data_IF_035154257764
#
_entry.id   IF_035154257764
#
_cell.length_a   1.000
_cell.length_b   1.000
_cell.length_c   1.000
_cell.angle_alpha   90.00
_cell.angle_beta   90.00
_cell.angle_gamma   90.00
#
_symmetry.space_group_name_H-M   'P 1'
#
loop_
_entity.id
_entity.type
_entity.pdbx_description
1 polymer ?
#
# COMPACT_ATOMS: atom_id res chain seq x y z
N UNK A 1 -14.80 20.77 -25.00
CA UNK A 1 -13.99 21.25 -23.80
C UNK A 1 -13.64 19.99 -23.32
N UNK A 2 -12.24 19.43 -23.69
CA UNK A 2 -11.90 18.16 -23.03
C UNK A 2 -12.00 18.12 -21.82
N UNK A 3 -13.34 16.90 -21.27
CA UNK A 3 -12.50 16.58 -19.62
C UNK A 3 -10.96 15.63 -19.96
N UNK A 4 -10.19 16.10 -19.47
CA UNK A 4 -9.23 15.42 -18.99
C UNK A 4 -9.89 14.65 -17.73
N UNK A 5 -10.06 13.07 -18.21
CA UNK A 5 -10.09 11.60 -16.92
C UNK A 5 -8.79 11.68 -16.62
N UNK A 6 -8.69 11.99 -15.01
CA UNK A 6 -7.44 11.89 -14.21
C UNK A 6 -7.22 10.67 -13.65
N UNK A 7 -6.39 9.70 -14.36
CA UNK A 7 -5.70 8.52 -14.08
C UNK A 7 -5.55 8.62 -12.99
N UNK A 8 -5.79 7.19 -12.11
CA UNK A 8 -5.12 7.19 -10.84
C UNK A 8 -3.85 7.51 -10.83
N UNK A 9 -2.92 8.23 -9.98
CA UNK A 9 -2.05 8.60 -9.98
C UNK A 9 -1.26 7.00 -8.88
N UNK A 10 -0.71 5.84 -10.03
CA UNK A 10 -0.01 5.17 -9.31
C UNK A 10 1.04 5.41 -8.38
N UNK A 11 0.54 5.00 -7.01
CA UNK A 11 1.57 5.03 -6.63
C UNK A 11 2.55 4.77 -7.02
N UNK A 12 4.05 5.22 -7.40
CA UNK A 12 5.38 4.57 -8.31
C UNK A 12 6.34 4.10 -6.71
N UNK A 13 5.87 2.78 -6.90
CA UNK A 13 6.70 2.00 -6.33
C UNK A 13 8.06 2.71 -6.24
N UNK A 14 8.65 3.72 -5.56
CA UNK A 14 10.22 4.49 -5.69
C UNK A 14 10.97 3.56 -4.80
N UNK A 15 11.42 2.61 -5.23
CA UNK A 15 12.66 1.42 -4.99
C UNK A 15 14.24 2.54 -5.23
N UNK A 16 14.80 2.46 -4.33
CA UNK A 16 16.24 2.78 -4.22
C UNK A 16 16.98 1.80 -5.00
N UNK A 17 17.50 2.03 -6.16
CA UNK A 17 18.81 0.95 -6.81
C UNK A 17 19.77 0.77 -5.75
N UNK A 18 19.91 -0.68 -5.84
CA UNK A 18 21.22 -1.62 -5.82
C UNK A 18 21.76 -1.30 -7.03
N UNK A 19 23.40 -0.88 -7.32
CA UNK A 19 23.57 -0.93 -8.15
C UNK A 19 24.37 -2.01 -8.30
N UNK A 20 24.20 -2.98 -8.49
CA UNK A 20 24.89 -4.27 -9.11
C UNK A 20 25.74 -4.03 -10.26
N UNK A 21 27.10 -3.91 -10.53
CA UNK A 21 27.66 -3.81 -11.33
C UNK A 21 27.90 -5.12 -11.88
N UNK A 22 27.47 -5.34 -13.05
CA UNK A 22 27.51 -7.09 -13.96
C UNK A 22 26.78 -6.92 -14.96
N UNK A 23 27.58 -6.58 -16.35
CA UNK A 23 26.32 -6.54 -17.58
C UNK A 23 26.70 -8.13 -18.11
N UNK A 24 26.01 -9.30 -17.41
CA UNK A 24 25.02 -10.28 -18.25
C UNK A 24 23.47 -9.88 -18.12
N UNK A 25 22.72 -9.73 -18.58
CA UNK A 25 21.22 -10.16 -19.17
C UNK A 25 21.07 -10.96 -19.06
N UNK A 26 21.26 -11.80 -17.90
CA UNK A 26 20.46 -13.27 -17.00
C UNK A 26 18.79 -12.91 -17.51
N UNK A 27 18.04 -13.58 -19.22
CA UNK A 27 17.19 -14.00 -19.45
C UNK A 27 16.58 -14.89 -17.99
N UNK A 28 15.08 -14.36 -17.51
CA UNK A 28 14.53 -15.25 -16.19
C UNK A 28 14.66 -16.57 -16.86
N UNK A 29 14.81 -17.48 -16.25
CA UNK A 29 15.03 -18.86 -16.07
C UNK A 29 14.15 -19.42 -15.60
N UNK A 30 12.80 -20.21 -16.49
CA UNK A 30 11.90 -20.65 -16.68
C UNK A 30 12.60 -22.17 -15.58
N UNK A 31 13.31 -22.58 -15.32
CA UNK A 31 13.32 -23.63 -14.32
C UNK A 31 13.45 -23.30 -12.76
N UNK A 32 14.15 -22.01 -12.48
CA UNK A 32 13.92 -21.56 -11.08
C UNK A 32 12.71 -21.01 -11.26
N UNK A 33 11.75 -20.31 -12.05
CA UNK A 33 10.63 -20.41 -12.19
C UNK A 33 9.83 -21.13 -11.28
N UNK A 34 9.70 -22.69 -12.45
CA UNK A 34 9.45 -23.86 -12.06
C UNK A 34 9.02 -24.34 -10.54
N UNK A 35 10.60 -23.95 -9.96
CA UNK A 35 11.29 -24.25 -8.72
C UNK A 35 10.41 -23.61 -7.78
N UNK A 36 10.58 -22.24 -7.70
CA UNK A 36 9.56 -21.39 -7.28
C UNK A 36 8.73 -21.47 -6.94
N UNK A 37 7.61 -21.42 -8.50
CA UNK A 37 6.32 -21.77 -7.84
C UNK A 37 5.15 -23.08 -7.82
N UNK A 38 6.07 -23.98 -7.68
CA UNK A 38 5.63 -25.65 -8.17
C UNK A 38 5.33 -25.70 -9.53
N UNK A 39 4.94 -24.49 -10.55
CA UNK A 39 4.29 -25.05 -11.79
C UNK A 39 5.27 -25.42 -12.51
N UNK A 40 4.82 -26.21 -13.85
CA UNK A 40 5.80 -27.02 -15.14
C UNK A 40 6.18 -26.10 -15.40
N UNK A 41 7.74 -26.11 -16.79
CA UNK A 41 7.80 -25.36 -17.48
C UNK A 41 6.82 -24.92 -18.61
N UNK A 42 6.03 -26.13 -18.89
CA UNK A 42 5.24 -26.11 -20.14
C UNK A 42 4.06 -25.29 -19.87
N UNK A 43 3.71 -25.30 -18.51
CA UNK A 43 2.38 -24.61 -18.13
C UNK A 43 2.85 -23.09 -17.86
N UNK A 44 3.96 -22.68 -17.44
CA UNK A 44 4.90 -21.29 -17.92
C UNK A 44 4.45 -20.48 -19.24
N UNK A 45 4.96 -21.47 -19.84
CA UNK A 45 5.46 -21.60 -21.31
C UNK A 45 3.82 -20.92 -22.23
N UNK A 46 2.75 -21.94 -21.76
CA UNK A 46 1.56 -21.84 -21.73
C UNK A 46 0.39 -20.44 -21.53
N UNK A 47 1.02 -19.97 -20.37
CA UNK A 47 0.95 -19.07 -20.04
C UNK A 47 1.49 -17.49 -21.04
N UNK A 48 2.55 -17.89 -21.06
CA UNK A 48 3.62 -16.54 -21.84
C UNK A 48 2.91 -16.48 -23.11
N UNK A 49 2.56 -17.86 -24.22
CA UNK A 49 1.97 -17.97 -25.13
C UNK A 49 0.82 -17.20 -25.50
N UNK A 50 0.17 -16.85 -24.24
CA UNK A 50 -1.37 -16.33 -24.42
C UNK A 50 -1.33 -14.82 -24.14
N UNK A 51 0.21 -14.18 -23.47
CA UNK A 51 0.11 -13.05 -23.25
C UNK A 51 0.78 -12.05 -24.55
N UNK A 52 0.23 -10.57 -24.43
CA UNK A 52 0.72 -9.60 -25.17
C UNK A 52 1.40 -8.84 -24.43
N UNK A 53 2.54 -8.44 -25.22
CA UNK A 53 3.55 -7.50 -24.44
C UNK A 53 3.52 -6.10 -24.83
N UNK A 54 3.45 -4.93 -23.64
CA UNK A 54 2.76 -3.83 -23.91
C UNK A 54 3.32 -3.12 -23.47
N UNK A 55 4.26 -2.08 -24.58
CA UNK A 55 5.29 -1.43 -24.78
C UNK A 55 4.68 0.20 -24.10
N UNK A 56 3.76 0.52 -24.10
CA UNK A 56 2.96 1.46 -23.21
C UNK A 56 3.30 1.00 -21.11
N UNK A 57 3.17 -0.15 -21.22
CA UNK A 57 3.37 -0.59 -19.87
C UNK A 57 5.11 -0.29 -19.19
N UNK A 58 5.92 -0.36 -20.28
CA UNK A 58 7.37 -0.36 -19.93
C UNK A 58 7.54 1.58 -20.19
N UNK A 59 7.03 1.89 -21.16
CA UNK A 59 7.15 3.48 -21.12
C UNK A 59 6.39 4.31 -19.67
N UNK A 60 5.07 3.55 -18.93
CA UNK A 60 4.79 4.14 -17.71
C UNK A 60 5.73 3.99 -16.73
N UNK A 61 6.41 2.58 -16.59
CA UNK A 61 7.63 2.84 -15.79
C UNK A 61 8.36 3.23 -15.44
N UNK A 62 9.54 3.60 -17.20
CA UNK A 62 10.20 4.45 -17.11
C UNK A 62 10.58 5.45 -17.25
N UNK A 63 9.29 6.46 -16.73
CA UNK A 63 8.85 7.83 -16.33
C UNK A 63 9.86 8.07 -15.46
N UNK A 64 10.79 9.02 -15.70
CA UNK A 64 11.37 9.60 -14.29
C UNK A 64 10.49 10.38 -13.45
N UNK A 65 10.46 9.53 -12.63
CA UNK A 65 9.63 9.83 -11.15
C UNK A 65 10.53 10.66 -10.62
N UNK A 66 10.67 12.17 -10.70
CA UNK A 66 11.19 13.48 -9.65
C UNK A 66 10.10 13.19 -8.48
N UNK A 67 11.19 12.71 -7.42
CA UNK A 67 10.19 11.92 -6.16
C UNK A 67 9.23 13.67 -5.57
N UNK A 68 7.81 13.88 -5.51
CA UNK A 68 7.19 15.07 -5.54
C UNK A 68 8.16 15.31 -3.71
N UNK A 69 8.40 16.63 -3.86
CA UNK A 69 8.16 17.04 -2.20
C UNK A 69 6.28 16.86 -1.35
N UNK A 70 6.69 16.49 -0.02
CA UNK A 70 5.59 16.47 0.17
C UNK A 70 4.48 16.53 0.43
N UNK A 71 4.60 18.19 0.25
CA UNK A 71 3.73 19.26 0.23
C UNK A 71 2.79 19.27 -1.36
N UNK A 72 3.50 18.65 -2.29
CA UNK A 72 2.53 18.17 -3.55
C UNK A 72 2.22 16.94 -3.53
N UNK A 73 2.90 15.55 -3.34
CA UNK A 73 2.21 14.93 -3.41
C UNK A 73 1.14 14.00 -2.78
N UNK A 74 0.87 14.85 -1.15
CA UNK A 74 -0.15 14.96 -0.15
C UNK A 74 -1.62 15.39 -1.18
N UNK A 75 -1.49 16.27 -1.72
CA UNK A 75 -2.43 17.31 -2.16
C UNK A 75 -3.27 16.43 -3.44
N UNK A 76 -2.51 14.80 -3.81
CA UNK A 76 -3.17 14.06 -4.66
C UNK A 76 -3.82 13.17 -4.32
N UNK A 77 -3.58 13.08 -2.80
CA UNK A 77 -4.53 11.86 -1.90
C UNK A 77 -5.26 12.77 -1.10
N UNK A 78 -4.78 14.00 -0.32
CA UNK A 78 -5.77 14.28 0.65
C UNK A 78 -6.74 15.72 0.18
N UNK A 79 -7.57 15.20 -0.66
CA UNK A 79 -8.37 15.71 -1.42
C UNK A 79 -10.21 16.15 -0.18
N UNK A 80 -10.85 16.98 -0.25
CA UNK A 80 -12.05 17.16 0.02
C UNK A 80 -13.30 15.77 -0.53
N UNK A 81 -12.89 15.50 -1.65
CA UNK A 81 -13.94 14.47 -2.07
C UNK A 81 -13.46 13.14 -2.15
N UNK A 82 -12.13 12.73 -1.91
CA UNK A 82 -11.80 11.48 -1.31
C UNK A 82 -12.14 11.09 0.27
N UNK A 83 -12.21 12.38 0.78
CA UNK A 83 -12.42 12.15 2.56
C UNK A 83 -14.01 11.78 2.48
N UNK A 84 -14.71 12.97 1.73
CA UNK A 84 -16.16 12.72 1.78
C UNK A 84 -16.56 11.24 1.54
N UNK A 85 -16.23 10.94 0.63
CA UNK A 85 -15.98 9.15 -0.16
C UNK A 85 -15.27 8.00 0.58
N UNK A 86 -14.60 8.26 1.79
CA UNK A 86 -13.97 7.48 2.71
C UNK A 86 -15.11 7.24 4.00
N UNK A 87 -15.54 8.46 4.54
CA UNK A 87 -16.25 8.50 5.60
C UNK A 87 -17.89 7.97 4.92
N UNK A 88 -18.45 8.04 3.89
CA UNK A 88 -19.70 7.16 3.08
C UNK A 88 -19.07 5.76 2.92
N UNK A 89 -17.92 5.23 2.22
CA UNK A 89 -17.71 4.42 2.60
C UNK A 89 -17.34 3.27 4.20
N UNK A 90 -17.02 4.00 4.97
CA UNK A 90 -17.17 3.73 6.69
C UNK A 90 -18.23 3.95 6.81
N UNK A 91 -19.46 4.48 6.57
CA UNK A 91 -20.34 4.65 7.42
C UNK A 91 -21.30 3.12 6.45
N UNK A 92 -20.99 3.00 5.08
CA UNK A 92 -21.86 1.96 4.15
C UNK A 92 -21.64 0.39 5.02
N UNK A 93 -20.29 0.64 5.28
CA UNK A 93 -19.82 -0.89 5.39
C UNK A 93 -19.21 -1.34 6.78
N UNK A 94 -20.03 -0.03 7.98
CA UNK A 94 -19.70 -0.24 9.45
C UNK A 94 -19.51 -1.63 9.63
N UNK A 95 -20.16 -2.56 9.85
CA UNK A 95 -20.62 -3.25 10.58
C UNK A 95 -19.44 -4.34 10.32
N UNK A 96 -18.95 -4.33 9.08
CA UNK A 96 -18.11 -5.33 8.38
C UNK A 96 -16.80 -4.93 8.72
N UNK A 97 -16.32 -3.25 8.68
CA UNK A 97 -15.27 -2.97 9.35
C UNK A 97 -14.61 -3.06 10.93
N UNK A 98 -15.81 -3.29 10.97
CA UNK A 98 -15.71 -2.80 13.05
C UNK A 98 -15.30 -4.73 13.21
N UNK A 99 -16.24 -5.59 12.41
CA UNK A 99 -15.61 -6.92 12.33
C UNK A 99 -14.04 -6.98 11.94
N UNK A 100 -13.65 -6.34 11.14
CA UNK A 100 -12.67 -6.60 10.45
C UNK A 100 -11.46 -5.95 11.79
N UNK A 101 -11.67 -5.01 12.11
CA UNK A 101 -10.85 -4.68 13.70
C UNK A 101 -11.18 -5.51 14.58
N UNK A 102 -12.38 -5.83 14.64
CA UNK A 102 -12.20 -6.94 15.96
C UNK A 102 -11.47 -7.80 15.60
N UNK A 103 -11.44 -8.56 14.62
CA UNK A 103 -10.66 -9.42 13.98
C UNK A 103 -9.18 -9.32 14.50
N UNK A 104 -8.95 -8.74 13.36
CA UNK A 104 -7.46 -8.34 13.23
C UNK A 104 -6.70 -6.86 13.88
N UNK A 105 -7.52 -5.96 14.46
CA UNK A 105 -6.69 -5.03 15.56
C UNK A 105 -6.53 -4.02 14.72
N UNK A 106 -6.97 -3.99 13.49
CA UNK A 106 -6.89 -2.66 12.13
C UNK A 106 -7.97 -1.75 11.91
N UNK A 107 -7.38 -0.88 12.73
CA UNK A 107 -8.69 0.52 12.61
C UNK A 107 -9.63 0.47 11.35
N UNK A 108 -10.84 0.59 11.22
CA UNK A 108 -11.60 0.75 10.23
C UNK A 108 -10.98 1.85 9.63
N UNK A 109 -10.90 3.31 10.10
CA UNK A 109 -10.31 4.45 8.80
C UNK A 109 -8.77 4.27 8.28
N UNK A 110 -7.98 3.11 8.58
CA UNK A 110 -6.95 2.58 7.68
C UNK A 110 -7.26 1.99 6.54
N UNK A 111 -8.01 0.96 7.27
CA UNK A 111 -8.79 0.11 5.35
C UNK A 111 -9.08 0.65 4.94
N UNK A 112 -10.21 2.16 5.33
CA UNK A 112 -10.73 2.74 4.28
C UNK A 112 -10.29 3.91 3.61
N UNK A 113 -8.79 3.76 4.52
CA UNK A 113 -7.67 5.17 3.70
C UNK A 113 -6.62 4.47 2.37
N UNK A 114 -6.43 3.05 2.81
CA UNK A 114 -5.62 1.94 2.07
C UNK A 114 -6.91 2.03 0.55
N UNK A 115 -7.97 1.39 0.78
CA UNK A 115 -9.19 1.28 -0.47
C UNK A 115 -8.76 2.67 -1.13
N UNK A 116 -8.89 3.66 -0.19
CA UNK A 116 -9.55 5.04 -1.20
C UNK A 116 -8.02 5.55 -1.30
N UNK A 117 -6.71 5.23 -1.26
CA UNK A 117 -5.68 5.33 -2.13
C UNK A 117 -5.50 5.01 -2.72
N UNK A 118 -5.73 3.11 -3.05
CA UNK A 118 -5.35 2.57 -3.85
C UNK A 118 -6.40 2.57 -5.17
N UNK A 119 -7.28 2.40 -4.95
CA UNK A 119 -8.43 2.67 -6.06
C UNK A 119 -9.83 3.92 -5.98
N UNK A 120 -9.59 4.07 -4.79
CA UNK A 120 -11.18 5.43 -4.57
C UNK A 120 -12.01 5.00 -4.65
N UNK A 121 -11.74 3.83 -2.97
CA UNK A 121 -13.39 2.67 -3.14
C UNK A 121 -13.81 2.32 -3.98
N UNK A 122 -12.84 1.26 -5.24
CA UNK A 122 -13.28 0.37 -6.00
C UNK A 122 -13.67 1.19 -7.59
N UNK A 123 -13.60 2.24 -7.67
CA UNK A 123 -13.78 3.35 -8.83
C UNK A 123 -12.71 2.65 -9.79
N UNK A 124 -11.73 2.87 -9.11
CA UNK A 124 -10.44 2.93 -10.39
C UNK A 124 -8.96 1.51 -9.79
N UNK A 125 -9.74 0.50 -10.56
CA UNK A 125 -8.98 -0.98 -10.03
C UNK A 125 -8.37 -1.27 -11.15
N UNK A 126 -8.16 -0.22 -12.22
CA UNK A 126 -7.25 -0.58 -13.57
C UNK A 126 -7.85 -1.57 -14.78
N UNK A 127 -7.61 -1.02 -15.71
CA UNK A 127 -7.91 -1.66 -16.80
C UNK A 127 -7.10 -2.55 -17.90
N UNK A 128 -5.68 -2.80 -17.41
CA UNK A 128 -5.01 -3.51 -18.16
C UNK A 128 -4.90 -4.88 -17.77
N UNK A 129 -4.80 -6.39 -18.57
CA UNK A 129 -4.96 -7.64 -18.33
C UNK A 129 -3.66 -7.24 -17.37
N UNK A 130 -3.98 -8.35 -16.39
CA UNK A 130 -2.92 -8.63 -15.62
C UNK A 130 -1.61 -9.80 -15.80
N UNK A 131 -2.56 -10.97 -16.91
CA UNK A 131 -1.41 -11.56 -17.74
C UNK A 131 -0.19 -10.74 -18.41
N UNK A 132 -0.85 -9.66 -19.15
CA UNK A 132 0.36 -8.70 -20.49
C UNK A 132 0.83 -8.05 -19.40
N UNK A 133 0.75 -7.02 -18.21
CA UNK A 133 0.70 -6.40 -17.17
C UNK A 133 2.37 -7.12 -16.75
N UNK A 134 2.39 -8.69 -16.29
CA UNK A 134 3.12 -9.38 -15.35
C UNK A 134 4.22 -9.92 -16.38
N UNK A 135 3.74 -10.15 -17.46
CA UNK A 135 4.55 -11.24 -18.40
C UNK A 135 5.14 -9.69 -19.15
N UNK A 136 4.71 -8.59 -19.66
CA UNK A 136 5.94 -7.07 -19.89
C UNK A 136 6.57 -6.87 -19.19
N UNK A 137 6.63 -6.90 -17.81
CA UNK A 137 7.39 -6.61 -16.67
C UNK A 137 8.37 -7.64 -16.26
N UNK A 138 7.69 -9.02 -16.36
CA UNK A 138 8.96 -10.28 -15.79
C UNK A 138 9.36 -10.66 -16.62
N UNK A 139 9.60 -10.01 -18.18
CA UNK A 139 10.40 -10.63 -18.93
C UNK A 139 10.66 -9.65 -19.83
N UNK A 140 10.66 -8.40 -20.11
CA UNK A 140 11.04 -6.91 -20.88
C UNK A 140 11.10 -5.99 -19.94
N UNK A 141 11.55 -5.87 -18.59
CA UNK A 141 11.87 -5.23 -17.80
C UNK A 141 12.69 -4.96 -16.78
N UNK A 142 14.16 -5.39 -16.94
CA UNK A 142 15.24 -6.04 -16.76
C UNK A 142 15.69 -5.23 -15.40
N UNK A 143 15.27 -3.87 -14.95
CA UNK A 143 15.34 -3.16 -13.45
C UNK A 143 14.77 -4.17 -12.48
N UNK A 144 13.70 -4.77 -12.50
CA UNK A 144 12.90 -5.59 -11.79
C UNK A 144 12.22 -7.00 -12.30
N UNK A 145 12.31 -7.52 -12.87
CA UNK A 145 11.98 -8.81 -13.88
C UNK A 145 12.12 -9.63 -12.91
N UNK A 146 12.91 -10.35 -12.02
CA UNK A 146 13.06 -11.07 -11.23
C UNK A 146 11.69 -11.31 -10.02
N UNK A 147 11.16 -9.91 -10.15
CA UNK A 147 9.89 -10.02 -8.90
C UNK A 147 8.81 -9.73 -9.77
N UNK A 148 8.93 -9.54 -10.91
CA UNK A 148 7.55 -9.69 -11.79
C UNK A 148 7.37 -10.77 -12.35
N UNK A 149 8.37 -11.61 -13.11
CA UNK A 149 8.25 -12.67 -13.27
C UNK A 149 7.89 -14.02 -12.09
N UNK A 150 8.05 -13.95 -10.78
CA UNK A 150 7.67 -14.29 -9.70
C UNK A 150 6.39 -14.21 -9.78
N UNK A 151 5.53 -12.87 -9.79
CA UNK A 151 4.03 -12.08 -9.60
C UNK A 151 3.12 -13.06 -11.05
N UNK A 152 4.33 -13.03 -12.30
CA UNK A 152 3.42 -13.66 -13.48
C UNK A 152 2.94 -15.30 -12.73
N UNK A 153 4.32 -16.27 -12.29
CA UNK A 153 3.61 -17.30 -11.97
C UNK A 153 3.10 -17.74 -10.76
N UNK A 154 2.41 -16.50 -9.88
CA UNK A 154 2.02 -16.51 -8.74
C UNK A 154 0.70 -16.27 -9.21
N UNK A 155 0.44 -15.32 -10.65
CA UNK A 155 -1.00 -14.97 -10.94
C UNK A 155 -1.90 -16.16 -11.97
N UNK A 156 -0.40 -16.80 -12.34
CA UNK A 156 -1.15 -18.56 -12.97
C UNK A 156 -1.72 -19.28 -12.09
N UNK A 157 -0.85 -19.49 -10.85
CA UNK A 157 -1.55 -20.51 -9.60
C UNK A 157 -2.98 -19.79 -9.02
N UNK A 158 -3.02 -18.62 -9.26
CA UNK A 158 -3.69 -17.51 -8.54
C UNK A 158 -5.44 -17.53 -9.16
N UNK A 159 -4.79 -17.77 -10.50
CA UNK A 159 -6.09 -18.22 -11.27
C UNK A 159 -6.65 -19.58 -11.64
N UNK A 160 -5.83 -20.22 -11.58
CA UNK A 160 -5.84 -21.49 -11.45
C UNK A 160 -6.67 -21.65 -10.25
N UNK A 161 -6.85 -21.33 -9.46
CA UNK A 161 -6.82 -21.65 -8.09
C UNK A 161 -8.67 -20.87 -7.73
N UNK A 162 -8.55 -19.76 -8.53
CA UNK A 162 -9.76 -19.14 -8.42
C UNK A 162 -11.11 -19.63 -9.99
N UNK A 163 -10.39 -20.67 -11.03
CA UNK A 163 -11.35 -21.02 -12.06
C UNK A 163 -11.50 -19.70 -13.15
N UNK A 164 -10.47 -19.04 -12.99
CA UNK A 164 -10.27 -17.77 -14.06
C UNK A 164 -9.44 -17.73 -14.80
N UNK A 165 -9.94 -17.52 -15.93
CA UNK A 165 -9.67 -17.45 -17.19
C UNK A 165 -8.16 -16.21 -17.20
N UNK A 166 -7.18 -17.08 -17.81
CA UNK A 166 -5.95 -16.17 -17.47
C UNK A 166 -5.60 -14.87 -17.87
N UNK A 167 -6.75 -14.48 -19.36
CA UNK A 167 -6.98 -13.47 -20.08
C UNK A 167 -8.05 -12.13 -19.98
N UNK A 168 -8.58 -12.50 -18.37
CA UNK A 168 -9.80 -11.75 -18.21
C UNK A 168 -9.48 -10.94 -17.18
N UNK A 169 -8.70 -11.12 -16.49
CA UNK A 169 -7.97 -10.17 -15.36
C UNK A 169 -7.93 -9.35 -15.62
N UNK A 170 -8.25 -8.29 -14.76
CA UNK A 170 -7.74 -6.76 -15.25
C UNK A 170 -6.78 -6.26 -13.84
N UNK A 171 -6.07 -5.01 -14.25
CA UNK A 171 -5.43 -4.88 -13.00
C UNK A 171 -5.01 -3.52 -13.27
N UNK A 172 -3.71 -3.12 -12.24
CA UNK A 172 -3.59 -1.69 -12.92
C UNK A 172 -2.00 -2.46 -14.02
N UNK A 173 -1.45 -1.26 -14.65
CA UNK A 173 0.01 -1.86 -15.28
C UNK A 173 1.00 -2.63 -14.65
N UNK A 174 0.72 -2.64 -13.49
CA UNK A 174 1.96 -3.50 -12.53
C UNK A 174 1.21 -4.53 -12.05
N UNK A 175 0.50 -4.99 -12.19
CA UNK A 175 -0.47 -6.23 -12.08
C UNK A 175 -1.20 -6.54 -11.16
N UNK A 176 -1.55 -5.24 -10.15
CA UNK A 176 -2.09 -5.35 -9.08
C UNK A 176 -3.27 -5.12 -8.84
N UNK A 177 -4.34 -5.84 -8.26
CA UNK A 177 -5.50 -6.26 -8.22
C UNK A 177 -6.75 -6.07 -7.36
N UNK A 178 -7.62 -5.39 -7.80
CA UNK A 178 -8.95 -5.56 -7.38
C UNK A 178 -8.66 -4.30 -5.98
N UNK A 179 -9.82 -3.78 -5.05
CA UNK A 179 -10.20 -2.46 -4.60
C UNK A 179 -8.86 -2.09 -3.76
N UNK A 180 -7.87 -3.02 -3.32
CA UNK A 180 -6.57 -3.27 -2.47
C UNK A 180 -5.48 -3.29 -3.80
N UNK A 181 -5.53 -3.08 -4.74
CA UNK A 181 -4.48 -3.47 -5.82
C UNK A 181 -3.74 -4.28 -5.26
N UNK A 182 -3.69 -5.65 -4.25
CA UNK A 182 -3.36 -6.58 -4.21
C UNK A 182 -2.08 -7.04 -5.40
N UNK A 183 -1.00 -7.68 -5.06
CA UNK A 183 -0.29 -8.29 -6.48
C UNK A 183 -0.66 -9.75 -6.06
N UNK A 184 -0.47 -10.88 -7.66
CA UNK A 184 -0.48 -11.98 -7.15
C UNK A 184 -0.35 -12.69 -5.83
N UNK A 185 0.73 -12.67 -5.34
CA UNK A 185 1.50 -13.03 -4.64
C UNK A 185 0.98 -13.05 -2.76
N UNK A 186 0.25 -11.36 -2.94
CA UNK A 186 -0.12 -10.87 -1.68
C UNK A 186 -1.89 -11.43 -1.79
N UNK A 187 -2.02 -11.20 -2.95
CA UNK A 187 -3.67 -12.39 -2.94
C UNK A 187 -3.59 -13.75 -2.21
N UNK A 188 -2.76 -14.59 -3.21
CA UNK A 188 -2.76 -15.72 -2.45
C UNK A 188 -2.24 -15.99 -0.92
N UNK A 189 -1.39 -14.67 -0.55
CA UNK A 189 -1.05 -15.25 1.11
C UNK A 189 -2.00 -14.45 1.78
N UNK A 190 -2.87 -13.41 2.08
CA UNK A 190 -3.40 -12.28 2.65
C UNK A 190 -4.82 -12.27 2.24
N UNK A 191 -5.05 -12.99 1.06
CA UNK A 191 -6.89 -12.60 0.76
C UNK A 191 -7.55 -13.51 1.69
N UNK A 192 -8.78 -13.17 2.36
CA UNK A 192 -9.67 -14.37 2.83
C UNK A 192 -11.17 -13.95 2.51
N UNK A 193 -11.76 -14.69 2.59
CA UNK A 193 -13.23 -15.12 2.65
C UNK A 193 -13.70 -14.74 3.73
N UNK A 194 -14.23 -13.45 3.20
CA UNK A 194 -14.68 -12.34 4.71
C UNK A 194 -16.36 -12.26 5.03
N UNK A 195 -16.42 -13.07 4.14
CA UNK A 195 -18.30 -13.29 3.89
C UNK A 195 -18.82 -14.89 4.29
N UNK A 196 -17.54 -15.94 4.28
CA UNK A 196 -17.94 -16.95 4.09
C UNK A 196 -18.99 -17.73 2.99
N UNK A 197 -19.06 -17.45 2.27
CA UNK A 197 -19.58 -17.87 0.83
C UNK A 197 -18.65 -18.89 -0.03
N UNK A 198 -17.48 -19.17 0.65
CA UNK A 198 -16.60 -20.64 0.44
C UNK A 198 -15.80 -19.45 -1.08
N UNK A 199 -15.80 -18.29 -1.58
CA UNK A 199 -15.14 -17.74 -2.56
C UNK A 199 -14.62 -16.22 -2.20
N UNK A 200 -13.36 -15.38 -2.69
CA UNK A 200 -12.54 -14.84 -2.26
C UNK A 200 -12.71 -13.90 -3.60
N UNK A 201 -13.30 -12.85 -3.33
CA UNK A 201 -13.64 -11.32 -4.42
C UNK A 201 -13.32 -10.45 -4.17
N UNK A 202 -11.55 -9.62 -4.25
CA UNK A 202 -11.49 -8.57 -3.99
C UNK A 202 -11.54 -7.39 -5.17
N UNK A 203 -12.58 -7.41 -6.29
CA UNK A 203 -13.04 -6.97 -7.29
C UNK A 203 -14.49 -5.94 -6.57
N UNK A 204 -15.39 -7.16 -6.88
CA UNK A 204 -16.36 -7.11 -6.65
C UNK A 204 -17.10 -7.27 -5.01
N UNK A 205 -16.61 -7.75 -4.01
CA UNK A 205 -16.96 -8.10 -3.06
C UNK A 205 -16.11 -7.01 -1.76
N UNK A 206 -16.97 -6.11 -1.33
CA UNK A 206 -16.14 -4.96 -0.56
C UNK A 206 -15.86 -5.86 1.28
N UNK A 207 -16.98 -6.95 1.13
CA UNK A 207 -16.24 -7.81 2.35
C UNK A 207 -15.13 -8.23 1.91
N UNK A 208 -15.00 -8.59 1.63
CA UNK A 208 -13.39 -9.75 1.15
C UNK A 208 -12.38 -8.84 0.99
N UNK A 209 -12.77 -7.48 0.07
CA UNK A 209 -11.69 -6.69 0.23
C UNK A 209 -11.00 -5.75 1.51
N UNK A 210 -11.82 -5.32 2.02
CA UNK A 210 -11.86 -5.37 3.63
C UNK A 210 -10.98 -5.95 4.62
N UNK A 211 -11.60 -7.56 4.67
CA UNK A 211 -11.35 -8.44 5.26
C UNK A 211 -10.00 -8.71 4.70
N UNK A 212 -9.15 -8.64 3.72
CA UNK A 212 -8.07 -8.75 3.27
C UNK A 212 -7.25 -8.12 3.52
N UNK A 213 -7.88 -6.63 3.31
CA UNK A 213 -6.58 -5.30 4.02
C UNK A 213 -6.03 -5.59 5.37
N UNK A 214 -7.18 -6.13 6.18
CA UNK A 214 -6.95 -5.87 7.35
C UNK A 214 -5.75 -6.81 7.92
N UNK A 215 -6.45 -7.93 6.98
CA UNK A 215 -5.50 -9.37 6.94
C UNK A 215 -3.91 -9.56 6.79
N UNK A 216 -4.33 -8.19 5.81
CA UNK A 216 -2.62 -8.25 5.46
C UNK A 216 -1.86 -7.37 6.60
N UNK A 217 -2.53 -6.35 6.98
CA UNK A 217 -1.55 -5.55 7.86
C UNK A 217 -1.10 -6.25 9.21
N UNK A 218 -2.42 -7.27 9.74
CA UNK A 218 -2.41 -8.01 10.58
C UNK A 218 -1.02 -8.76 10.60
N UNK A 219 -0.93 -9.64 9.14
CA UNK A 219 -0.05 -10.92 8.84
C UNK A 219 1.40 -9.98 8.87
N UNK A 220 1.59 -8.76 8.66
CA UNK A 220 2.57 -7.67 8.35
C UNK A 220 3.33 -7.39 10.02
N UNK A 221 2.87 -7.78 11.18
CA UNK A 221 2.61 -7.47 12.15
C UNK A 221 1.75 -6.22 12.96
N UNK A 222 1.03 -5.95 12.33
CA UNK A 222 0.26 -4.53 12.99
C UNK A 222 -0.18 -4.78 14.22
N UNK A 223 0.14 -4.02 15.27
CA UNK A 223 0.03 -3.91 16.71
C UNK A 223 -0.94 -2.96 17.05
N UNK A 224 -1.98 -3.65 17.64
CA UNK A 224 -3.21 -3.29 17.91
C UNK A 224 -3.45 -2.12 18.77
N UNK A 225 -3.76 -0.78 18.58
CA UNK A 225 -4.06 0.26 19.63
C UNK A 225 -2.59 1.23 19.72
N UNK A 226 -1.74 1.14 19.07
CA UNK A 226 0.14 1.27 19.14
C UNK A 226 -0.75 2.39 18.00
N UNK A 227 0.68 3.66 18.47
CA UNK A 227 0.80 4.63 17.43
C UNK A 227 1.68 4.79 16.50
N UNK A 228 1.28 5.35 14.95
CA UNK A 228 1.55 5.43 14.20
C UNK A 228 2.83 6.33 13.97
N UNK A 229 2.26 7.65 13.75
CA UNK A 229 2.82 8.76 13.80
C UNK A 229 3.15 9.79 14.27
N UNK A 230 4.02 10.58 15.32
CA UNK A 230 3.53 12.02 15.57
C UNK A 230 4.22 13.01 15.40
N UNK A 231 4.07 14.29 14.88
CA UNK A 231 4.56 15.06 14.97
C UNK A 231 5.92 15.49 15.78
N UNK A 232 7.25 16.19 15.92
CA UNK A 232 8.16 16.34 16.35
C UNK A 232 8.58 17.39 16.18
N UNK A 233 8.81 18.10 17.16
CA UNK A 233 9.70 19.00 17.40
C UNK A 233 11.45 19.55 17.46
N UNK A 234 12.36 19.95 16.58
CA UNK A 234 13.33 18.86 16.35
C UNK A 234 14.37 20.94 17.17
N UNK A 235 15.36 20.30 18.01
CA UNK A 235 16.04 21.63 18.04
C UNK A 235 17.66 21.06 17.78
N UNK A 236 18.20 21.63 16.91
CA UNK A 236 19.68 21.93 16.48
C UNK A 236 19.86 20.62 15.06
N UNK A 237 20.70 19.81 14.95
CA UNK A 237 21.18 19.05 14.19
C UNK A 237 20.48 17.68 13.89
N UNK A 238 19.60 16.71 13.36
CA UNK A 238 19.25 15.87 13.66
C UNK A 238 19.49 14.60 12.07
N UNK A 239 20.46 15.20 11.48
CA UNK A 239 21.09 14.26 10.16
C UNK A 239 21.32 13.21 10.38
N UNK A 240 22.29 12.89 11.51
CA UNK A 240 22.98 11.48 12.23
C UNK A 240 21.45 10.59 12.71
N UNK A 241 20.76 11.22 13.56
CA UNK A 241 19.75 10.43 13.81
C UNK A 241 18.80 9.99 13.12
N UNK A 242 18.19 10.60 11.49
CA UNK A 242 17.55 9.80 10.46
C UNK A 242 18.20 8.93 9.86
N UNK A 243 19.63 9.08 9.95
CA UNK A 243 20.82 7.93 9.02
C UNK A 243 20.19 6.88 9.65
N UNK A 244 19.76 6.68 11.42
CA UNK A 244 20.11 5.10 12.08
C UNK A 244 18.65 4.51 11.37
N UNK A 245 17.94 4.86 10.93
CA UNK A 245 16.33 4.33 10.54
C UNK A 245 15.57 3.77 11.71
N UNK A 246 15.52 2.36 11.46
CA UNK A 246 15.01 1.95 13.02
C UNK A 246 15.52 1.66 13.67
N UNK A 247 16.73 1.62 14.17
CA UNK A 247 17.89 1.56 14.99
C UNK A 247 17.39 2.64 15.94
N UNK A 248 17.17 3.28 15.63
CA UNK A 248 16.91 4.66 16.87
C UNK A 248 15.75 4.56 18.11
N UNK A 249 16.71 4.84 19.07
CA UNK A 249 15.24 4.58 20.12
C UNK A 249 14.69 5.50 20.84
N UNK A 250 13.94 5.86 21.29
CA UNK A 250 12.93 7.25 21.62
C UNK A 250 14.00 8.32 22.90
N UNK A 251 14.58 7.20 23.70
CA UNK A 251 15.66 7.82 24.43
C UNK A 251 17.19 8.77 23.57
N UNK A 252 17.08 7.86 22.65
CA UNK A 252 18.41 8.60 22.05
C UNK A 252 18.08 9.77 21.02
N UNK A 253 16.53 9.96 20.78
CA UNK A 253 15.93 10.80 20.23
C UNK A 253 15.62 12.48 21.05
N UNK A 254 15.18 11.95 22.11
CA UNK A 254 14.82 12.76 23.42
C UNK A 254 16.21 13.45 23.86
N UNK A 255 17.14 12.53 24.22
CA UNK A 255 18.54 13.09 24.41
C UNK A 255 18.65 13.99 23.34
N UNK A 256 19.18 13.85 21.87
CA UNK A 256 19.13 14.80 21.04
C UNK A 256 18.30 16.01 20.58
N UNK A 257 17.64 16.39 21.66
CA UNK A 257 16.70 17.88 21.85
C UNK A 257 15.41 17.98 20.91
N UNK A 258 15.23 16.10 20.31
CA UNK A 258 13.77 16.59 19.48
C UNK A 258 12.65 15.96 20.69
N UNK A 259 11.61 17.04 20.34
CA UNK A 259 10.36 16.05 21.36
C UNK A 259 8.98 16.29 20.48
N UNK A 260 8.38 15.52 21.07
CA UNK A 260 6.76 15.01 20.91
C UNK A 260 5.68 15.17 21.36
N UNK A 261 4.65 15.73 21.14
CA UNK A 261 3.47 15.77 22.00
C UNK A 261 3.12 14.76 22.91
N UNK A 262 3.44 13.13 22.22
CA UNK A 262 3.12 12.31 23.12
C UNK A 262 4.55 11.58 23.83
N UNK A 263 4.38 11.21 25.05
CA UNK A 263 5.67 10.70 25.71
C UNK A 263 5.55 8.77 25.02
N UNK A 264 6.70 8.85 24.41
CA UNK A 264 6.90 6.97 23.92
C UNK A 264 8.04 6.87 25.07
N UNK A 265 8.07 5.45 25.28
CA UNK A 265 8.54 4.34 26.12
C UNK A 265 10.43 4.80 25.62
N UNK A 266 11.12 4.80 26.37
CA UNK A 266 12.28 5.63 26.20
C UNK A 266 13.21 4.11 25.26
N UNK A 267 13.04 2.88 25.28
CA UNK A 267 13.40 1.61 24.68
C UNK A 267 13.03 1.69 23.77
N UNK A 268 11.38 2.16 22.92
CA UNK A 268 10.97 1.86 22.20
C UNK A 268 11.76 2.45 20.87
N UNK A 269 11.63 1.01 19.48
CA UNK A 269 12.31 1.79 18.23
C UNK A 269 11.67 2.49 17.66
N UNK A 270 11.89 3.91 16.89
CA UNK A 270 11.45 4.62 15.95
C UNK A 270 12.14 5.10 14.94
N UNK A 271 11.66 6.07 14.14
CA UNK A 271 12.65 6.23 12.78
C UNK A 271 12.01 7.68 12.82
N UNK A 272 12.57 8.82 12.84
CA UNK A 272 12.67 10.14 12.20
C UNK A 272 12.88 10.37 10.91
N UNK A 273 11.28 11.05 10.60
CA UNK A 273 11.26 11.38 9.07
C UNK A 273 11.28 13.07 9.01
N UNK A 274 11.61 13.50 7.50
CA UNK A 274 11.14 14.90 7.62
C UNK A 274 10.40 15.37 6.26
N UNK A 275 9.39 15.66 5.82
CA UNK A 275 8.83 16.33 5.25
C UNK A 275 8.77 17.88 4.73
N UNK A 276 9.00 17.69 2.95
CA UNK A 276 9.21 19.05 2.68
C UNK A 276 7.82 19.97 2.71
N UNK A 277 7.91 20.88 3.15
CA UNK A 277 6.63 21.55 3.19
C UNK A 277 7.24 23.04 1.76
N UNK A 278 5.79 24.00 1.70
CA UNK A 278 5.70 24.86 1.11
C UNK A 278 7.39 25.60 1.51
N UNK A 279 7.79 26.60 1.13
CA UNK A 279 8.67 27.41 1.46
C UNK A 279 10.34 26.93 1.97
N UNK A 280 10.66 25.72 1.41
CA UNK A 280 12.21 25.12 2.09
C UNK A 280 11.43 25.22 3.47
N UNK A 281 10.54 24.78 3.91
CA UNK A 281 10.27 24.45 5.31
C UNK A 281 10.17 22.83 5.49
N UNK A 282 9.96 22.61 6.59
CA UNK A 282 10.51 20.83 6.95
C UNK A 282 9.68 20.69 7.99
N UNK A 283 8.62 19.76 7.95
CA UNK A 283 8.03 18.64 9.09
C UNK A 283 8.90 17.41 9.64
N UNK A 284 8.75 17.76 10.87
CA UNK A 284 9.88 16.45 11.42
C UNK A 284 8.48 15.79 12.32
N UNK A 285 8.85 14.32 12.25
CA UNK A 285 7.90 13.07 12.86
C UNK A 285 8.55 12.06 13.15
N UNK A 286 7.99 11.21 14.27
CA UNK A 286 8.63 10.24 14.77
C UNK A 286 7.37 8.99 14.20
N UNK A 287 8.01 8.04 13.99
CA UNK A 287 7.48 6.97 12.80
C UNK A 287 7.28 5.65 13.90
N UNK A 288 6.39 5.07 14.12
CA UNK A 288 6.10 3.94 15.26
C UNK A 288 6.26 2.58 14.25
N UNK A 289 6.20 1.68 15.24
CA UNK A 289 5.95 0.68 14.59
C UNK A 289 4.87 -0.20 13.34
N UNK A 290 3.98 0.50 13.36
CA UNK A 290 2.92 0.35 12.52
C UNK A 290 2.74 1.62 11.37
N UNK A 291 3.68 2.33 11.25
CA UNK A 291 3.89 3.07 10.51
C UNK A 291 4.75 2.12 9.17
N UNK A 292 5.94 1.87 9.82
CA UNK A 292 6.82 0.81 9.15
C UNK A 292 5.47 -0.29 8.95
N UNK A 293 5.08 -0.77 9.39
CA UNK A 293 3.80 -1.55 8.92
C UNK A 293 3.18 -1.60 7.41
N UNK A 294 2.68 -0.19 7.25
CA UNK A 294 1.94 0.58 6.39
C UNK A 294 2.76 0.46 5.63
N UNK A 295 4.40 0.90 5.57
CA UNK A 295 5.49 0.76 4.61
C UNK A 295 5.36 -0.33 3.76
N UNK A 296 4.90 -1.56 4.17
CA UNK A 296 4.98 -3.13 3.65
C UNK A 296 4.01 -2.67 2.77
N UNK A 297 2.48 -2.27 2.57
CA UNK A 297 1.99 -2.12 1.11
C UNK A 297 2.53 -1.59 0.32
N UNK A 298 3.40 -0.32 0.32
CA UNK A 298 3.85 0.15 -0.50
C UNK A 298 5.11 0.88 0.21
N UNK A 299 6.64 0.68 -0.37
CA UNK A 299 7.52 1.23 -0.03
C UNK A 299 7.89 2.32 0.14
N UNK A 300 7.31 3.16 0.17
CA UNK A 300 7.14 4.43 0.42
C UNK A 300 6.65 5.29 1.49
N UNK A 301 7.70 6.33 2.13
CA UNK A 301 7.63 7.17 3.62
C UNK A 301 6.38 8.30 3.15
N UNK A 302 6.25 8.76 1.80
CA UNK A 302 5.19 9.64 1.24
C UNK A 302 4.28 8.82 1.47
N UNK A 303 3.86 7.67 0.67
CA UNK A 303 2.70 7.02 0.60
C UNK A 303 1.86 6.60 2.33
N UNK A 304 2.89 5.95 3.13
CA UNK A 304 2.36 5.78 4.41
C UNK A 304 1.77 7.22 5.02
N UNK A 305 2.22 7.90 5.23
CA UNK A 305 1.95 9.67 5.51
C UNK A 305 0.70 9.96 4.75
N UNK A 306 0.74 9.34 3.63
CA UNK A 306 -0.73 9.65 2.67
C UNK A 306 -1.53 8.60 3.46
N UNK A 307 -1.53 7.54 3.68
CA UNK A 307 -2.44 6.71 4.41
C UNK A 307 -2.67 7.14 5.75
N UNK A 308 -1.67 7.65 6.40
CA UNK A 308 -2.00 7.93 8.02
C UNK A 308 -2.96 9.35 7.73
N UNK A 309 -2.58 10.24 7.38
CA UNK A 309 -3.12 11.47 6.97
C UNK A 309 -4.72 11.12 6.67
N UNK A 310 -4.99 10.61 5.80
CA UNK A 310 -6.57 10.54 4.86
C UNK A 310 -7.06 10.10 6.06
N UNK A 311 -6.53 8.43 6.76
CA UNK A 311 -7.11 7.73 7.61
C UNK A 311 -7.40 9.22 8.91
N UNK A 312 -7.05 9.70 9.53
CA UNK A 312 -7.14 10.87 10.66
C UNK A 312 -8.30 11.72 9.92
N UNK A 313 -8.51 11.61 8.83
CA UNK A 313 -9.04 13.10 8.37
C UNK A 313 -10.57 12.12 8.12
N UNK A 314 -10.68 10.99 7.48
CA UNK A 314 -11.90 9.90 7.94
C UNK A 314 -12.56 9.77 8.97
N UNK A 315 -11.41 9.42 9.84
CA UNK A 315 -11.79 8.95 11.49
C UNK A 315 -12.76 10.74 11.86
N UNK A 316 -11.97 11.93 11.78
CA UNK A 316 -12.44 12.76 12.36
C UNK A 316 -13.55 13.35 11.66
N UNK A 317 -14.23 13.07 10.61
CA UNK A 317 -15.29 13.43 9.68
C UNK A 317 -16.35 12.15 10.16
N UNK A 318 -16.09 10.85 10.32
CA UNK A 318 -17.01 10.12 10.51
C UNK A 318 -16.93 10.28 12.22
N UNK A 319 -16.77 10.58 12.81
CA UNK A 319 -16.96 10.96 13.89
C UNK A 319 -17.81 12.28 14.62
N UNK A 320 -17.59 13.00 13.86
CA UNK A 320 -18.11 14.25 14.10
C UNK A 320 -19.36 14.05 12.99
N UNK A 321 -19.83 13.36 12.24
CA UNK A 321 -20.86 12.78 11.21
C UNK A 321 -21.79 12.42 12.74
N UNK A 322 -21.03 11.33 12.83
CA UNK A 322 -22.12 10.05 13.97
C UNK A 322 -22.41 10.85 15.70
N UNK A 323 -21.81 12.26 16.15
CA UNK A 323 -22.03 12.51 17.04
C UNK A 323 -23.26 13.85 16.53
N UNK A 324 -22.96 14.12 15.81
CA UNK A 324 -24.31 14.88 14.85
C UNK A 324 -25.49 13.84 14.58
N UNK A 325 -25.78 13.13 14.50
CA UNK A 325 -26.71 11.84 14.57
C UNK A 325 -27.04 11.20 15.62
N UNK A 326 -26.76 12.26 16.75
CA UNK A 326 -26.84 11.59 18.88
C UNK A 326 -26.18 10.34 18.63
N UNK A 327 -24.68 9.31 17.99
CA UNK A 327 -24.16 8.84 18.86
C UNK A 327 -22.74 9.12 18.84
N UNK A 328 -22.87 9.37 20.42
CA UNK A 328 -21.53 9.50 21.01
C UNK A 328 -20.25 9.08 20.94
N UNK A 329 -19.23 9.01 19.72
CA UNK A 329 -17.95 8.99 19.81
C UNK A 329 -16.82 9.55 20.39
N UNK A 330 -16.00 8.91 20.88
CA UNK A 330 -14.84 9.59 21.27
C UNK A 330 -13.75 9.35 20.41
N UNK A 331 -12.34 10.52 20.65
CA UNK A 331 -11.65 9.76 19.90
C UNK A 331 -10.64 8.86 20.61
N UNK A 332 -10.60 7.73 19.79
CA UNK A 332 -9.95 6.23 20.17
C UNK A 332 -8.74 7.11 20.20
N UNK A 333 -8.01 6.82 21.48
CA UNK A 333 -6.43 6.99 21.80
C UNK A 333 -5.48 5.99 21.28
N UNK A 334 -4.73 6.16 20.34
CA UNK A 334 -3.82 5.00 20.34
C UNK A 334 -2.49 5.62 21.39
N UNK A 335 -1.83 4.27 21.72
CA UNK A 335 -0.74 4.32 23.04
C UNK A 335 0.50 4.55 22.54
N UNK A 336 1.50 5.22 22.58
CA UNK A 336 2.31 6.19 22.06
C UNK A 336 3.27 5.20 22.07
#
# INVERSE_FOLDING_TARGET
>A
MLRKTLLATSAALAMSGFVFGGSASASVSLEELSAYSGLSVKTIEQAMAQATYQDTIIKTMTKPYESKPWHAYRKLFITKDRVQKGVAFYLEHEKILNRAQSIYGVPPEIVCAIIGVETFYGRNMGTWSVLDALYTLGFHYPPREAYFSKEFTNYIKLAASQGWPLTEIKGSYAGAMGMGQFMPSSYLNFAVDFNADGHINLFNDVEDAIGSVANYFKEHGWMKDRGILYPAHVKGDVSALMQKEWNLTADELYRAGVSTKVNIEGGEKVRLYSFDLENNKKAYTVAMHNFYVITRYNKSPLYAAAIYELSEYIAKEYRDYKNANGQTLHKTGRRP
#
